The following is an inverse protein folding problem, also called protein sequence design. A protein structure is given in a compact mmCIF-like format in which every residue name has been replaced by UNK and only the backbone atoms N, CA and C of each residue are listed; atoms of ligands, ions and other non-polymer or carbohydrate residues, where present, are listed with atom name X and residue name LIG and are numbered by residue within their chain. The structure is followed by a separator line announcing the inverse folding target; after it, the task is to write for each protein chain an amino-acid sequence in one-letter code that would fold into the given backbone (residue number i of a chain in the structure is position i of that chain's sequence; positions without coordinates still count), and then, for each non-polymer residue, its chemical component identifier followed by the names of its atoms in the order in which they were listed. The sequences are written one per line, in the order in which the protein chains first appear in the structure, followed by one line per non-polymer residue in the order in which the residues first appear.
data_IF_312877370754
#
_entry.id   IF_312877370754
#
_cell.length_a   1.000
_cell.length_b   1.000
_cell.length_c   1.000
_cell.angle_alpha   90.00
_cell.angle_beta   90.00
_cell.angle_gamma   90.00
#
_symmetry.space_group_name_H-M   'P 1'
#
loop_
_entity.id
_entity.type
_entity.pdbx_description
1 polymer ?
#
# COMPACT_ATOMS: atom_id res chain seq x y z
N UNK A 1 0.71 0.89 0.10
CA UNK A 1 2.03 1.63 -0.82
C UNK A 1 3.72 0.92 -0.45
N UNK A 2 3.87 -0.10 -1.57
CA UNK A 2 4.82 -1.03 -1.19
C UNK A 2 6.20 -0.49 -2.07
N UNK A 3 7.47 -0.85 -1.74
CA UNK A 3 8.78 0.32 -2.74
C UNK A 3 9.37 -1.42 -2.72
N UNK A 4 10.21 -1.39 -3.71
CA UNK A 4 11.24 -2.25 -4.33
C UNK A 4 10.89 -3.27 -3.93
N UNK A 5 11.76 -4.55 -3.48
CA UNK A 5 11.17 -6.00 -2.98
C UNK A 5 9.95 -6.41 -2.78
N UNK A 6 9.28 -5.59 -1.54
CA UNK A 6 7.52 -5.69 -1.83
C UNK A 6 6.65 -5.36 -2.65
N UNK A 7 7.29 -4.40 -3.78
CA UNK A 7 6.34 -3.75 -4.98
C UNK A 7 6.66 -5.15 -5.98
N UNK A 8 8.08 -5.57 -6.15
CA UNK A 8 8.14 -6.46 -7.13
C UNK A 8 7.33 -8.05 -6.95
N UNK A 9 7.08 -8.38 -5.67
CA UNK A 9 6.32 -9.44 -4.87
C UNK A 9 4.72 -9.22 -5.46
N UNK A 10 4.18 -7.70 -5.07
CA UNK A 10 3.01 -7.53 -5.10
C UNK A 10 2.25 -7.77 -6.41
N UNK A 11 3.30 -7.17 -7.31
CA UNK A 11 2.90 -7.26 -8.66
C UNK A 11 2.78 -8.65 -9.25
N UNK A 12 3.30 -9.45 -8.64
CA UNK A 12 3.32 -10.44 -9.51
C UNK A 12 1.79 -11.60 -8.64
N UNK A 13 1.25 -10.90 -8.06
CA UNK A 13 0.22 -11.49 -7.33
C UNK A 13 -0.94 -11.26 -7.92
N UNK A 14 -1.99 -12.40 -7.93
CA UNK A 14 -3.42 -12.54 -8.79
C UNK A 14 -4.49 -11.78 -7.69
N UNK A 15 -5.53 -11.27 -8.61
CA UNK A 15 -6.29 -10.45 -7.38
C UNK A 15 -7.14 -11.77 -6.68
N UNK A 16 -7.06 -11.17 -5.56
CA UNK A 16 -7.94 -11.88 -4.28
C UNK A 16 -6.93 -13.07 -3.63
N UNK A 17 -5.23 -12.69 -3.34
CA UNK A 17 -4.50 -13.06 -2.69
C UNK A 17 -4.40 -12.57 -1.05
N UNK A 18 -4.81 -13.45 -0.52
CA UNK A 18 -4.49 -12.80 1.10
C UNK A 18 -2.64 -12.46 1.66
N UNK A 19 -2.64 -11.33 1.88
CA UNK A 19 -1.76 -10.79 2.32
C UNK A 19 -1.77 -10.26 3.97
N UNK A 20 -0.53 -11.01 4.32
CA UNK A 20 -0.21 -10.08 5.92
C UNK A 20 0.75 -8.68 5.20
N UNK A 21 0.55 -8.17 5.88
CA UNK A 21 1.34 -6.85 6.05
C UNK A 21 1.40 -6.20 6.88
N UNK A 22 2.82 -5.68 7.68
CA UNK A 22 3.19 -4.65 8.58
C UNK A 22 4.02 -3.39 7.92
N UNK A 23 4.00 -2.44 8.61
CA UNK A 23 3.96 -0.93 8.19
C UNK A 23 3.47 0.37 8.86
N UNK A 24 3.46 1.35 8.70
CA UNK A 24 3.04 2.80 8.75
C UNK A 24 2.20 3.28 8.15
N UNK A 25 1.58 3.79 8.72
CA UNK A 25 0.37 4.79 8.55
C UNK A 25 0.66 6.30 8.34
N UNK A 26 0.51 6.56 6.79
CA UNK A 26 1.32 7.83 6.40
C UNK A 26 -0.22 8.95 6.26
N UNK A 27 -0.10 9.78 6.15
CA UNK A 27 -1.49 10.73 5.23
C UNK A 27 -0.71 11.74 4.61
N UNK A 28 -0.92 11.55 3.62
CA UNK A 28 -0.66 12.18 2.41
C UNK A 28 -1.71 13.02 1.77
N UNK A 29 -1.59 14.75 1.43
CA UNK A 29 -2.73 15.53 1.26
C UNK A 29 -2.41 15.80 -0.43
N UNK A 30 -3.43 15.85 -1.18
CA UNK A 30 -3.44 15.88 -2.66
C UNK A 30 -5.05 16.86 -2.78
N UNK A 31 -4.74 16.91 -3.86
CA UNK A 31 -5.49 18.43 -4.60
C UNK A 31 -6.56 17.56 -5.49
N UNK A 32 -8.36 17.41 -5.49
CA UNK A 32 -9.03 17.00 -5.66
C UNK A 32 -10.23 18.33 -6.14
N UNK A 33 -9.77 18.61 -7.60
CA UNK A 33 -10.76 19.55 -8.08
C UNK A 33 -10.23 20.71 -7.45
N UNK A 34 -10.73 21.81 -7.03
CA UNK A 34 -10.45 23.41 -5.71
C UNK A 34 -10.12 22.45 -4.46
N UNK A 35 -10.65 21.24 -4.05
CA UNK A 35 -10.64 20.97 -2.79
C UNK A 35 -9.19 20.32 -2.27
N UNK A 36 -8.64 20.49 -1.33
CA UNK A 36 -7.57 19.48 -0.37
C UNK A 36 -8.10 18.23 0.41
N UNK A 37 -7.76 17.53 0.47
CA UNK A 37 -7.95 16.28 0.64
C UNK A 37 -7.14 15.46 1.41
N UNK A 38 -7.10 14.94 2.40
CA UNK A 38 -6.16 13.61 3.20
C UNK A 38 -6.70 12.10 2.64
N UNK A 39 -5.42 11.35 1.84
CA UNK A 39 -5.41 10.16 1.70
C UNK A 39 -4.82 9.48 3.33
N UNK A 40 -5.48 8.48 3.52
CA UNK A 40 -4.19 7.67 4.60
C UNK A 40 -3.80 6.07 3.76
N UNK A 41 -2.26 6.04 3.86
CA UNK A 41 -2.07 4.71 3.24
C UNK A 41 -1.42 4.06 4.20
N UNK A 42 -0.95 2.89 3.86
CA UNK A 42 0.04 2.36 4.82
C UNK A 42 0.95 1.86 3.68
N UNK A 43 2.58 2.67 4.51
CA UNK A 43 3.67 2.07 3.75
C UNK A 43 4.29 1.10 4.84
N UNK A 44 4.31 -0.25 3.47
CA UNK A 44 4.58 -1.37 3.57
C UNK A 44 6.14 -1.76 3.97
N UNK A 45 6.51 -2.18 5.03
CA UNK A 45 7.50 -2.35 5.21
C UNK A 45 7.94 -3.99 4.96
N UNK A 46 6.78 -4.78 5.66
CA UNK A 46 7.11 -6.71 5.62
C UNK A 46 5.58 -6.93 4.53
N UNK A 47 5.73 -8.05 4.00
CA UNK A 47 4.74 -8.40 3.14
C UNK A 47 4.65 -9.82 3.04
N UNK A 48 3.11 -10.38 3.31
CA UNK A 48 3.80 -11.99 3.18
C UNK A 48 2.45 -12.53 2.76
N UNK A 49 2.67 -13.37 1.83
CA UNK A 49 1.18 -14.31 1.44
C UNK A 49 0.73 -15.23 2.37
N UNK A 50 -0.45 -15.22 2.53
CA UNK A 50 -1.19 -16.76 3.40
C UNK A 50 -2.13 -17.22 2.55
N UNK A 51 -2.42 -18.28 3.46
CA UNK A 51 -3.57 -19.23 2.91
C UNK A 51 -5.17 -18.54 3.12
#
# INVERSE_FOLDING_TARGET
MCWYSNARLAAELPVGTKVRTMGMIQSRIYVKGDSERTAYEVSIREMEVIE
#
